data_IF_138533742607
#
_entry.id   IF_138533742607
#
_cell.length_a   1.000
_cell.length_b   1.000
_cell.length_c   1.000
_cell.angle_alpha   90.00
_cell.angle_beta   90.00
_cell.angle_gamma   90.00
#
_symmetry.space_group_name_H-M   'P 1'
#
loop_
_entity.id
_entity.type
_entity.pdbx_description
1 polymer ?
#
# COMPACT_ATOMS: atom_id res chain seq x y z
N UNK A 1 12.67 11.91 7.17
CA UNK A 1 11.68 12.74 7.25
C UNK A 1 11.63 13.48 9.08
N UNK A 2 12.12 14.77 8.08
CA UNK A 2 11.89 15.66 9.52
C UNK A 2 11.18 16.92 9.70
N UNK A 3 9.73 16.71 8.76
CA UNK A 3 8.47 17.17 9.41
C UNK A 3 6.79 16.66 9.20
N UNK A 4 6.48 17.23 10.05
CA UNK A 4 4.82 16.27 9.99
C UNK A 4 4.41 16.12 8.82
N UNK A 5 4.59 17.56 7.76
CA UNK A 5 4.25 17.31 6.44
C UNK A 5 4.82 16.52 5.30
N UNK A 6 5.76 15.99 5.60
CA UNK A 6 6.51 14.92 4.93
C UNK A 6 6.45 13.64 5.10
N UNK A 7 5.83 13.69 6.40
CA UNK A 7 5.29 12.32 7.19
C UNK A 7 4.13 11.85 6.67
N UNK A 8 2.75 12.86 6.49
CA UNK A 8 1.53 12.96 5.86
C UNK A 8 1.41 12.86 4.82
N UNK A 9 2.69 13.78 3.80
CA UNK A 9 2.88 12.96 2.17
C UNK A 9 3.00 11.51 2.06
N UNK A 10 3.92 11.28 2.87
CA UNK A 10 4.41 9.92 2.79
C UNK A 10 3.22 8.73 2.87
N UNK A 11 2.37 9.01 4.00
CA UNK A 11 1.11 8.64 4.07
C UNK A 11 0.34 8.86 3.16
N UNK A 12 0.14 9.36 2.67
CA UNK A 12 -0.70 9.81 1.37
C UNK A 12 -0.32 9.03 0.09
N UNK A 13 1.09 8.60 -0.09
CA UNK A 13 1.20 7.75 -1.43
C UNK A 13 0.95 6.47 -0.61
N UNK A 14 1.57 5.70 0.47
CA UNK A 14 1.20 4.71 1.03
C UNK A 14 -0.34 4.40 1.00
N UNK A 15 -1.15 4.81 1.12
CA UNK A 15 -2.51 4.96 0.62
C UNK A 15 -2.91 4.62 -0.42
N UNK A 16 -2.28 5.35 -1.51
CA UNK A 16 -2.30 5.40 -2.53
C UNK A 16 -1.98 4.29 -3.07
N UNK A 17 -0.80 3.97 -2.50
CA UNK A 17 -0.08 2.55 -3.42
C UNK A 17 -1.45 1.33 -2.75
N UNK A 18 -1.90 0.87 -1.47
CA UNK A 18 -2.58 0.13 -0.93
C UNK A 18 -3.61 0.38 -1.99
N UNK A 19 -4.11 1.30 -2.16
CA UNK A 19 -5.25 1.48 -2.64
C UNK A 19 -5.21 0.88 -4.32
N UNK A 20 -4.14 0.94 -4.69
CA UNK A 20 -3.85 0.50 -6.37
C UNK A 20 -3.55 -0.40 -6.64
N UNK A 21 -3.13 -1.61 -5.36
CA UNK A 21 -2.82 -2.87 -5.38
C UNK A 21 -3.89 -3.68 -4.76
N UNK A 22 -4.64 -3.46 -4.45
CA UNK A 22 -6.10 -3.70 -4.23
C UNK A 22 -6.64 -4.01 -5.17
N UNK A 23 -6.50 -2.58 -6.07
CA UNK A 23 -7.55 -2.62 -7.56
C UNK A 23 -6.82 -3.63 -8.50
N UNK A 24 -5.87 -3.98 -8.23
CA UNK A 24 -5.03 -4.52 -9.31
C UNK A 24 -5.67 -6.34 -9.07
N UNK A 25 -5.12 -6.61 -7.67
CA UNK A 25 -5.82 -8.12 -6.92
C UNK A 25 -7.46 -8.20 -7.23
N UNK A 26 -7.82 -7.06 -7.22
CA UNK A 26 -9.54 -7.26 -7.58
C UNK A 26 -10.02 -7.65 -8.71
N UNK A 27 -8.74 -6.77 -10.16
CA UNK A 27 -8.97 -7.08 -11.63
C UNK A 27 -9.02 -8.35 -11.64
N UNK A 28 -7.73 -8.80 -11.24
CA UNK A 28 -7.01 -10.43 -11.24
C UNK A 28 -8.56 -11.03 -10.84
N UNK A 29 -9.00 -10.57 -9.63
CA UNK A 29 -9.75 -12.05 -8.90
C UNK A 29 -11.07 -11.91 -10.47
N UNK A 30 -11.72 -10.90 -10.59
CA UNK A 30 -12.97 -10.43 -11.05
C UNK A 30 -12.73 -11.49 -12.61
N UNK A 31 -11.32 -11.24 -13.11
CA UNK A 31 -11.26 -11.88 -14.63
C UNK A 31 -10.99 -13.34 -14.81
N UNK A 32 -11.18 -14.06 -13.58
CA UNK A 32 -11.43 -15.51 -13.21
C UNK A 32 -12.03 -15.82 -14.01
N UNK A 33 -12.40 -17.27 -14.71
CA UNK A 33 -13.47 -18.40 -14.36
C UNK A 33 -14.53 -18.41 -13.18
N UNK A 34 -15.39 -18.35 -13.52
CA UNK A 34 -16.55 -18.97 -12.39
C UNK A 34 -16.71 -19.97 -12.21
N UNK A 35 -16.76 -20.88 -13.14
CA UNK A 35 -16.99 -22.46 -13.46
C UNK A 35 -17.52 -23.16 -14.20
N UNK A 36 -17.88 -23.79 -14.75
CA UNK A 36 -18.47 -24.76 -15.66
C UNK A 36 -19.42 -24.27 -16.80
N UNK A 37 -19.86 -23.06 -16.70
CA UNK A 37 -20.51 -22.01 -17.37
C UNK A 37 -19.65 -21.15 -17.80
N UNK A 38 -18.57 -21.15 -17.17
CA UNK A 38 -17.49 -20.61 -18.37
C UNK A 38 -16.39 -21.65 -19.15
N UNK A 39 -16.79 -22.83 -19.30
CA UNK A 39 -16.02 -23.64 -19.81
C UNK A 39 -15.41 -24.60 -19.34
N UNK A 40 -14.86 -24.22 -17.89
CA UNK A 40 -14.11 -25.46 -16.80
C UNK A 40 -14.96 -26.89 -16.48
N UNK A 41 -14.11 -27.26 -16.35
CA UNK A 41 -14.15 -29.09 -16.19
C UNK A 41 -14.38 -28.95 -14.40
N UNK A 42 -15.08 -29.57 -13.94
CA UNK A 42 -15.87 -29.58 -12.23
C UNK A 42 -14.04 -29.42 -11.26
N UNK A 43 -13.21 -30.44 -11.96
CA UNK A 43 -11.64 -30.49 -11.09
C UNK A 43 -11.29 -29.34 -11.01
N UNK A 44 -11.21 -28.13 -12.53
CA UNK A 44 -10.65 -27.25 -12.93
C UNK A 44 -11.07 -25.85 -11.88
N UNK A 45 -12.55 -25.84 -12.21
CA UNK A 45 -13.66 -25.28 -11.12
C UNK A 45 -12.87 -25.13 -9.39
N UNK A 46 -12.69 -26.26 -8.68
CA UNK A 46 -12.36 -26.07 -7.93
C UNK A 46 -10.66 -25.61 -7.38
N UNK A 47 -10.14 -25.82 -7.96
CA UNK A 47 -8.66 -25.49 -8.42
C UNK A 47 -8.89 -23.57 -8.55
N UNK A 48 -9.71 -22.92 -9.73
CA UNK A 48 -9.79 -21.51 -9.33
C UNK A 48 -10.36 -21.62 -8.50
N UNK A 49 -11.52 -21.84 -7.59
CA UNK A 49 -12.36 -21.55 -6.43
C UNK A 49 -11.24 -20.77 -5.62
N UNK A 50 -10.15 -21.84 -5.24
CA UNK A 50 -8.93 -21.61 -4.14
C UNK A 50 -8.26 -20.42 -4.76
N UNK A 51 -8.04 -20.30 -5.92
CA UNK A 51 -6.93 -19.47 -6.13
C UNK A 51 -7.72 -18.10 -5.98
N UNK A 52 -9.13 -18.20 -6.09
CA UNK A 52 -9.84 -17.00 -6.10
C UNK A 52 -9.79 -16.55 -4.40
N UNK A 53 -10.31 -17.63 -3.57
CA UNK A 53 -10.12 -17.37 -2.01
C UNK A 53 -8.76 -16.88 -1.75
N UNK A 54 -7.49 -17.19 -1.91
CA UNK A 54 -6.31 -17.06 -1.80
C UNK A 54 -6.16 -15.71 -2.15
N UNK A 55 -6.14 -14.67 -3.34
CA UNK A 55 -6.30 -13.59 -4.15
C UNK A 55 -7.70 -12.24 -3.57
N UNK A 56 -8.35 -13.58 -2.37
CA UNK A 56 -9.13 -12.53 -2.02
C UNK A 56 -8.60 -11.93 -0.64
N UNK A 57 -8.29 -13.20 0.24
CA UNK A 57 -7.52 -12.97 1.68
C UNK A 57 -6.89 -11.94 1.53
N UNK A 58 -5.83 -11.57 0.15
CA UNK A 58 -4.55 -10.84 -0.02
C UNK A 58 -5.05 -9.62 -0.34
N UNK A 59 -6.29 -9.27 -0.77
CA UNK A 59 -7.01 -8.06 -1.35
C UNK A 59 -7.92 -7.20 -0.11
N UNK A 60 -8.10 -8.54 0.79
CA UNK A 60 -8.53 -8.10 2.19
C UNK A 60 -7.29 -7.38 3.03
N UNK A 61 -6.24 -7.92 2.96
CA UNK A 61 -5.09 -7.58 3.65
C UNK A 61 -4.78 -5.79 3.40
N UNK A 62 -4.95 -6.16 1.92
CA UNK A 62 -4.83 -4.51 1.39
C UNK A 62 -5.63 -3.82 1.79
N UNK A 63 -7.16 -3.75 1.94
CA UNK A 63 -8.19 -2.86 2.34
C UNK A 63 -7.99 -2.72 4.27
N UNK A 64 -7.38 -3.74 4.63
CA UNK A 64 -6.44 -3.66 6.11
C UNK A 64 -5.44 -2.27 6.35
N UNK A 65 -4.50 -2.54 5.37
CA UNK A 65 -3.15 -1.81 5.38
C UNK A 65 -3.92 -0.38 4.99
N UNK A 66 -4.68 -0.29 3.87
CA UNK A 66 -4.96 1.27 3.95
C UNK A 66 -6.66 1.71 5.04
N UNK A 67 -6.71 1.05 5.19
CA UNK A 67 -7.78 1.77 5.99
C UNK A 67 -6.50 2.25 7.60
N UNK A 68 -5.54 1.27 8.10
CA UNK A 68 -4.46 1.42 8.83
C UNK A 68 -3.56 3.17 8.48
N UNK A 69 -3.12 3.17 7.37
CA UNK A 69 -2.64 4.09 7.04
C UNK A 69 -3.19 5.11 7.08
N UNK A 70 -4.72 5.23 6.90
CA UNK A 70 -5.88 6.24 6.75
C UNK A 70 -5.59 6.91 8.62
N UNK A 71 -6.08 5.73 9.32
CA UNK A 71 -6.11 5.99 11.00
C UNK A 71 -4.60 6.47 11.32
N UNK A 72 -3.76 6.14 10.75
CA UNK A 72 -1.80 7.00 10.81
C UNK A 72 -1.98 8.31 11.02
N UNK A 73 -2.83 8.62 9.50
CA UNK A 73 -2.84 9.92 9.03
C UNK A 73 -3.48 11.01 9.87
N UNK A 74 -4.91 10.01 10.38
CA UNK A 74 -5.96 11.26 11.32
C UNK A 74 -5.21 11.41 12.71
N UNK A 75 -4.16 10.64 13.05
CA UNK A 75 -4.08 10.03 14.42
C UNK A 75 -2.70 11.64 14.59
N UNK A 76 -1.93 11.88 12.90
CA UNK A 76 -1.21 12.99 13.72
C UNK A 76 -1.83 14.50 12.83
N UNK A 77 -3.16 14.24 12.91
CA UNK A 77 -3.30 15.33 12.09
C UNK A 77 -4.12 15.77 10.82
N UNK A 78 -3.94 14.61 10.03
CA UNK A 78 -4.08 14.45 8.21
C UNK A 78 -5.57 13.85 8.43
N UNK A 79 -5.91 14.28 6.87
CA UNK A 79 -7.47 13.31 6.32
C UNK A 79 -6.55 12.32 6.02
N UNK A 80 -7.67 11.06 5.80
CA UNK A 80 -7.27 10.04 5.25
C UNK A 80 -7.19 10.15 3.81
N UNK A 81 -6.37 9.89 3.16
CA UNK A 81 -5.96 10.01 1.58
C UNK A 81 -6.88 8.89 1.13
N UNK A 82 -7.88 8.55 0.16
CA UNK A 82 -8.66 7.85 -0.27
C UNK A 82 -8.38 8.08 -1.79
N UNK A 83 -7.80 9.05 -2.48
CA UNK A 83 -7.53 9.64 -4.36
C UNK A 83 -6.49 8.95 -4.53
N UNK A 84 -6.84 8.09 -5.74
CA UNK A 84 -5.48 7.42 -6.40
C UNK A 84 -5.55 7.92 -7.82
N UNK A 85 -4.25 7.78 -8.27
CA UNK A 85 -3.87 7.90 -9.58
C UNK A 85 -4.91 7.01 -10.66
N UNK A 86 -5.04 7.37 -11.95
CA UNK A 86 -5.71 6.26 -13.01
C UNK A 86 -4.79 5.14 -13.28
N UNK A 87 -5.15 4.18 -13.85
CA UNK A 87 -4.35 3.22 -14.46
C UNK A 87 -4.09 3.27 -15.52
N UNK A 88 -2.81 3.07 -16.32
CA UNK A 88 -1.40 2.22 -15.57
C UNK A 88 -1.05 3.78 -15.50
N UNK A 89 -0.34 3.22 -14.24
CA UNK A 89 0.10 3.43 -13.24
C UNK A 89 1.78 4.38 -13.62
N UNK A 90 2.11 4.98 -14.51
CA UNK A 90 4.03 4.58 -14.73
C UNK A 90 4.93 4.23 -13.87
N UNK A 91 6.21 3.78 -14.14
CA UNK A 91 7.17 4.40 -12.85
C UNK A 91 7.66 5.88 -12.94
N UNK A 92 8.02 5.86 -11.39
CA UNK A 92 7.68 7.15 -10.56
C UNK A 92 6.99 7.78 -10.44
N UNK A 93 5.88 7.60 -10.29
CA UNK A 93 4.56 7.53 -9.56
C UNK A 93 4.73 7.51 -8.19
N UNK A 94 5.09 5.95 -8.23
CA UNK A 94 5.11 5.27 -6.61
C UNK A 94 6.53 5.12 -6.78
N UNK A 95 7.46 4.62 -5.42
CA UNK A 95 8.28 3.95 -5.56
C UNK A 95 9.44 3.53 -6.55
N UNK A 96 10.64 3.68 -6.98
CA UNK A 96 11.58 3.09 -8.07
C UNK A 96 11.24 1.65 -8.32
N UNK A 97 11.19 1.77 -9.68
CA UNK A 97 10.39 0.79 -10.75
C UNK A 97 9.23 0.01 -10.34
N UNK A 98 8.27 0.83 -9.29
CA UNK A 98 6.55 0.55 -10.08
C UNK A 98 6.25 1.13 -10.61
N UNK A 99 5.37 -0.08 -11.10
CA UNK A 99 4.19 0.62 -12.55
C UNK A 99 3.36 -0.31 -11.95
N UNK A 100 1.91 0.35 -12.23
CA UNK A 100 0.65 -0.75 -11.66
C UNK A 100 -0.39 -0.57 -13.06
N UNK A 101 -0.88 -1.66 -13.42
CA UNK A 101 -1.84 -1.66 -14.19
C UNK A 101 -2.81 -2.59 -13.97
N UNK A 102 -3.95 -2.39 -14.27
CA UNK A 102 -4.82 -3.84 -14.24
C UNK A 102 -4.85 -4.85 -15.35
N UNK A 103 -4.37 -6.20 -14.72
CA UNK A 103 -3.92 -6.96 -15.71
C UNK A 103 -5.11 -8.20 -15.27
N UNK A 104 -5.70 -8.95 -16.21
CA UNK A 104 -6.61 -10.34 -15.99
C UNK A 104 -5.44 -11.48 -15.73
N UNK A 105 -5.96 -12.37 -14.96
CA UNK A 105 -5.45 -13.44 -14.03
C UNK A 105 -4.52 -14.00 -14.85
N UNK A 106 -3.33 -14.11 -14.47
CA UNK A 106 -2.17 -14.73 -15.53
C UNK A 106 -0.71 -15.48 -14.62
N UNK A 107 -0.24 -15.76 -14.99
CA UNK A 107 1.62 -15.96 -15.03
C UNK A 107 2.42 -14.14 -14.74
N UNK A 108 2.14 -13.14 -15.43
CA UNK A 108 2.69 -12.23 -15.38
C UNK A 108 1.70 -11.02 -14.13
N UNK A 109 0.57 -11.42 -13.78
CA UNK A 109 0.26 -10.86 -13.18
C UNK A 109 0.69 -11.43 -11.35
N UNK A 110 0.56 -13.03 -11.15
CA UNK A 110 1.64 -13.24 -10.11
C UNK A 110 2.67 -12.63 -9.72
N UNK A 111 3.83 -13.12 -10.54
CA UNK A 111 5.05 -12.63 -10.86
C UNK A 111 4.98 -10.90 -10.39
N UNK A 112 4.30 -10.22 -10.79
CA UNK A 112 3.91 -9.08 -10.37
C UNK A 112 3.57 -8.63 -9.09
N UNK A 113 2.79 -9.52 -8.44
CA UNK A 113 2.11 -9.45 -7.22
C UNK A 113 3.42 -9.76 -6.08
N UNK A 114 3.97 -10.82 -6.83
CA UNK A 114 5.43 -11.23 -5.88
C UNK A 114 6.09 -10.47 -5.92
N UNK A 115 6.60 -9.57 -7.28
CA UNK A 115 7.71 -8.66 -7.01
C UNK A 115 7.31 -7.78 -6.11
N UNK A 116 5.86 -6.87 -6.25
CA UNK A 116 5.60 -5.57 -5.12
C UNK A 116 5.67 -6.38 -4.07
N UNK A 117 5.49 -7.14 -3.43
CA UNK A 117 5.43 -7.53 -1.99
C UNK A 117 7.11 -8.28 -1.68
N UNK A 118 7.81 -7.94 -2.17
CA UNK A 118 9.26 -9.03 -2.25
C UNK A 118 9.84 -8.28 -0.90
N UNK A 119 10.51 -8.68 0.25
CA UNK A 119 11.26 -7.65 0.90
C UNK A 119 12.32 -7.52 0.48
N UNK A 120 12.55 -6.26 1.65
CA UNK A 120 13.61 -5.20 1.07
C UNK A 120 15.29 -6.42 0.94
N UNK A 121 15.53 -5.97 -0.20
CA UNK A 121 17.02 -6.26 -0.49
C UNK A 121 16.96 -7.56 -1.00
N UNK A 122 15.97 -8.17 -1.58
CA UNK A 122 15.29 -9.11 -2.39
C UNK A 122 15.66 -8.81 -4.02
N UNK A 123 16.77 -9.11 -4.49
CA UNK A 123 16.80 -8.74 -5.95
C UNK A 123 15.83 -10.21 -6.61
N UNK A 124 14.45 -9.27 -6.91
CA UNK A 124 13.40 -10.33 -7.24
C UNK A 124 13.32 -9.25 -9.02
N UNK A 125 13.05 -9.91 -10.24
CA UNK A 125 12.75 -9.63 -11.52
C UNK A 125 11.54 -9.09 -11.48
N UNK A 126 10.39 -7.76 -12.22
CA UNK A 126 9.23 -7.94 -11.99
C UNK A 126 8.93 -8.68 -13.71
N UNK A 127 7.63 -9.29 -13.95
CA UNK A 127 7.04 -9.78 -14.90
C UNK A 127 7.49 -9.20 -16.25
N UNK A 128 7.94 -9.68 -16.88
CA UNK A 128 8.16 -8.88 -18.42
C UNK A 128 7.37 -7.62 -19.00
N UNK A 129 5.89 -8.16 -19.20
CA UNK A 129 4.65 -7.45 -19.08
C UNK A 129 4.74 -6.22 -18.21
N UNK A 130 5.56 -5.74 -17.21
CA UNK A 130 5.60 -4.60 -16.16
C UNK A 130 6.85 -3.93 -16.14
N UNK A 131 7.44 -4.34 -16.97
CA UNK A 131 9.06 -4.07 -17.10
C UNK A 131 9.01 -2.72 -18.11
N UNK A 132 9.25 -1.08 -17.22
CA UNK A 132 9.22 0.07 -18.02
C UNK A 132 11.04 -0.30 -18.70
N UNK A 133 11.60 0.19 -19.61
CA UNK A 133 12.98 0.21 -20.51
C UNK A 133 13.34 2.28 -19.83
N UNK A 134 12.59 2.52 -18.81
CA UNK A 134 12.79 4.23 -18.16
C UNK A 134 13.38 3.65 -16.73
N UNK A 135 14.39 3.75 -16.64
CA UNK A 135 14.69 4.12 -15.21
C UNK A 135 14.22 5.46 -14.88
N UNK A 136 13.24 5.80 -14.13
CA UNK A 136 13.02 6.66 -13.37
C UNK A 136 13.38 7.41 -11.63
N UNK A 137 14.36 8.20 -11.63
CA UNK A 137 14.73 8.19 -10.04
C UNK A 137 13.72 9.55 -9.65
N UNK A 138 13.08 9.62 -8.42
CA UNK A 138 12.57 10.89 -7.85
C UNK A 138 13.39 11.66 -7.45
N UNK A 139 13.43 13.13 -8.00
CA UNK A 139 14.44 14.39 -7.28
C UNK A 139 13.39 15.38 -6.95
N UNK A 140 13.77 15.41 -5.70
CA UNK A 140 13.02 16.25 -5.38
C UNK A 140 14.12 17.43 -4.91
N UNK A 141 14.03 19.01 -5.69
CA UNK A 141 14.59 20.00 -5.52
C UNK A 141 14.51 20.18 -3.96
N UNK A 142 16.29 20.03 -3.63
CA UNK A 142 16.80 20.31 -1.88
C UNK A 142 16.02 22.27 -1.70
N UNK A 143 15.18 22.57 -0.57
CA UNK A 143 15.33 24.03 -0.41
C UNK A 143 13.21 24.30 -0.89
N UNK A 144 12.86 23.68 -0.93
CA UNK A 144 11.41 23.70 -1.75
C UNK A 144 10.48 23.82 -0.26
N UNK A 145 9.36 24.70 -0.08
CA UNK A 145 8.25 24.42 0.41
C UNK A 145 7.52 23.16 0.62
N UNK A 146 7.66 22.09 -0.82
CA UNK A 146 6.54 20.99 -0.47
C UNK A 146 7.63 20.37 -0.30
N UNK A 147 6.94 18.93 0.73
CA UNK A 147 7.78 18.02 0.94
C UNK A 147 8.21 17.81 -0.10
N UNK A 148 9.47 16.88 0.34
CA UNK A 148 10.60 16.05 -0.81
C UNK A 148 9.57 14.63 -1.23
N UNK A 149 9.83 14.19 -2.35
CA UNK A 149 9.18 13.10 -2.67
C UNK A 149 10.59 12.01 -2.48
N UNK A 150 10.77 10.91 -1.76
CA UNK A 150 11.75 9.93 -0.78
C UNK A 150 11.60 8.81 -2.06
N UNK A 151 12.43 8.62 -2.59
CA UNK A 151 12.82 7.39 -3.42
C UNK A 151 13.03 5.67 -2.45
N UNK A 152 11.82 4.72 -2.66
CA UNK A 152 11.85 3.48 -1.69
C UNK A 152 12.63 2.77 -2.71
N UNK A 153 12.80 1.36 -2.98
CA UNK A 153 13.37 0.25 -3.21
C UNK A 153 11.94 -0.75 -3.51
N UNK A 154 11.49 -0.69 -2.14
CA UNK A 154 10.29 -1.32 -2.14
C UNK A 154 9.11 -0.40 -1.06
N UNK A 155 8.21 -1.48 -0.99
CA UNK A 155 6.82 -0.86 -0.15
C UNK A 155 7.31 -1.10 0.89
N UNK A 156 8.24 -2.59 1.66
CA UNK A 156 8.68 -2.77 2.63
C UNK A 156 9.36 -1.40 3.35
N UNK A 157 10.46 -1.07 2.79
CA UNK A 157 11.10 0.18 2.85
C UNK A 157 10.33 1.70 2.73
N UNK A 158 9.37 1.66 2.03
CA UNK A 158 8.52 2.65 2.15
C UNK A 158 7.97 2.80 3.91
N UNK A 159 7.33 2.03 4.07
CA UNK A 159 6.82 1.53 5.48
C UNK A 159 7.98 1.77 6.77
N UNK A 160 8.89 1.50 6.88
CA UNK A 160 10.48 1.17 7.53
C UNK A 160 10.49 2.89 7.51
N UNK A 161 10.62 3.63 6.77
CA UNK A 161 11.24 5.10 6.10
C UNK A 161 9.93 5.58 7.02
N UNK A 162 8.44 5.34 7.39
CA UNK A 162 7.48 6.13 8.12
C UNK A 162 7.57 5.91 9.25
N UNK A 163 8.06 4.97 9.74
CA UNK A 163 7.99 4.08 11.60
C UNK A 163 9.31 5.18 11.53
N UNK A 164 10.04 5.20 11.22
CA UNK A 164 11.71 5.92 11.11
C UNK A 164 11.10 7.85 11.33
N UNK A 165 10.45 8.04 10.69
CA UNK A 165 9.36 9.05 10.81
C UNK A 165 8.65 9.55 11.79
N UNK A 166 8.05 8.75 12.01
CA UNK A 166 7.39 8.51 13.81
C UNK A 166 8.13 8.77 14.89
N UNK A 167 9.26 7.69 14.86
CA UNK A 167 10.23 7.92 15.73
C UNK A 167 10.71 9.30 16.05
N UNK A 168 11.32 10.04 14.97
CA UNK A 168 12.39 10.66 14.72
C UNK A 168 11.35 12.11 15.40
N UNK A 169 10.07 12.48 15.32
CA UNK A 169 8.74 13.41 14.93
C UNK A 169 8.37 13.31 16.80
N UNK A 170 8.44 12.08 17.23
CA UNK A 170 8.00 11.42 18.15
C UNK A 170 8.92 12.16 19.52
N UNK A 171 10.16 11.87 19.12
CA UNK A 171 11.24 12.55 19.89
C UNK A 171 11.34 13.75 19.80
N UNK A 172 11.46 15.01 18.60
CA UNK A 172 11.61 15.71 18.58
C UNK A 172 10.53 17.09 19.01
N UNK A 173 9.17 16.39 18.36
CA UNK A 173 7.48 17.55 18.94
C UNK A 173 7.34 16.95 20.63
N UNK A 174 7.42 15.58 20.75
CA UNK A 174 6.73 15.19 21.62
C UNK A 174 5.56 14.57 21.15
N UNK A 175 5.02 13.24 22.17
CA UNK A 175 3.68 12.44 21.33
C UNK A 175 2.90 13.14 21.15
N UNK A 176 2.49 13.90 22.38
CA UNK A 176 1.02 14.90 22.58
C UNK A 176 0.62 15.58 21.35
N UNK A 177 2.12 16.22 20.84
CA UNK A 177 2.61 16.79 19.73
C UNK A 177 1.73 16.66 18.35
N UNK A 178 2.96 15.16 18.09
CA UNK A 178 2.81 14.70 17.26
C UNK A 178 0.86 14.05 16.77
N UNK A 179 0.54 13.23 17.92
CA UNK A 179 -0.63 12.58 17.81
C UNK A 179 -1.54 13.38 18.22
N UNK A 180 -1.78 14.74 17.50
CA UNK A 180 -2.72 15.56 17.85
C UNK A 180 -4.52 15.46 17.40
N UNK A 181 -4.27 14.35 16.47
CA UNK A 181 -5.55 13.77 16.00
C UNK A 181 -6.68 13.03 16.77
N UNK A 182 -8.24 13.46 16.32
CA UNK A 182 -9.37 12.90 17.29
C UNK A 182 -9.38 11.32 16.71
N UNK A 183 -8.83 10.57 18.10
CA UNK A 183 -9.63 9.18 17.75
C UNK A 183 -10.63 9.21 17.39
N UNK A 184 -11.71 9.61 17.46
CA UNK A 184 -13.36 9.74 16.36
C UNK A 184 -13.37 10.09 15.49
N UNK A 185 -12.19 10.22 14.68
CA UNK A 185 -12.14 10.49 13.22
C UNK A 185 -11.33 9.12 12.44
N UNK A 186 -11.07 7.88 13.30
CA UNK A 186 -10.18 7.40 12.74
C UNK A 186 -10.97 5.97 12.76
N UNK A 187 -10.94 5.46 11.83
CA UNK A 187 -12.01 3.56 11.38
C UNK A 187 -11.66 2.91 12.55
N UNK A 188 -12.72 2.15 13.65
CA UNK A 188 -12.58 1.18 14.30
C UNK A 188 -12.90 0.06 13.60
N UNK A 189 -12.85 -0.99 14.40
CA UNK A 189 -12.85 -2.38 14.01
C UNK A 189 -14.55 -2.78 14.08
N UNK A 190 -14.70 -1.83 14.82
CA UNK A 190 -16.78 -1.87 15.04
C UNK A 190 -17.28 -1.18 13.38
N UNK A 191 -16.91 -0.39 12.63
CA UNK A 191 -17.14 0.29 11.79
C UNK A 191 -16.83 -0.63 10.27
N UNK A 192 -15.45 -0.65 10.14
CA UNK A 192 -14.74 -1.29 8.94
C UNK A 192 -14.27 -3.42 9.87
N UNK A 193 -15.34 -4.36 9.36
CA UNK A 193 -14.94 -5.29 9.76
C UNK A 193 -13.86 -6.29 9.29
N UNK A 194 -13.00 -5.92 9.14
CA UNK A 194 -11.05 -6.05 8.74
C UNK A 194 -10.79 -6.53 9.86
N UNK A 195 -9.68 -7.63 9.63
CA UNK A 195 -8.35 -7.96 10.74
C UNK A 195 -7.46 -6.84 10.61
N UNK A 196 -7.22 -7.16 12.25
CA UNK A 196 -5.94 -5.90 13.00
C UNK A 196 -6.30 -4.42 12.28
N UNK A 197 -7.18 -3.61 12.28
CA UNK A 197 -7.70 -2.29 12.76
C UNK A 197 -7.64 -1.99 14.15
N UNK A 198 -6.97 -1.86 14.09
CA UNK A 198 -6.74 -0.37 15.10
C UNK A 198 -6.37 1.13 15.28
N UNK A 199 -7.35 2.04 16.40
CA UNK A 199 -6.68 2.87 16.43
C UNK A 199 -5.04 3.61 16.91
N UNK A 200 -4.92 4.27 16.66
CA UNK A 200 -3.47 4.73 17.02
C UNK A 200 -3.90 6.02 17.70
N UNK A 201 -2.94 6.06 18.45
CA UNK A 201 -3.33 7.16 19.75
C UNK A 201 -1.18 7.34 20.14
N UNK A 202 -0.38 6.71 20.14
CA UNK A 202 0.83 6.85 20.25
C UNK A 202 1.53 5.76 19.70
N UNK A 203 2.94 6.42 19.69
CA UNK A 203 4.15 5.68 19.11
C UNK A 203 4.28 4.08 18.83
N UNK A 204 3.78 3.62 20.29
CA UNK A 204 3.17 2.26 20.60
C UNK A 204 2.26 1.73 19.67
N UNK A 205 1.35 1.98 19.29
CA UNK A 205 0.13 1.47 18.57
C UNK A 205 0.34 2.01 16.90
N UNK A 206 1.04 3.01 16.86
CA UNK A 206 1.53 3.19 15.07
C UNK A 206 2.44 2.14 14.60
N UNK A 207 3.78 1.81 15.83
CA UNK A 207 4.62 0.37 15.27
C UNK A 207 3.60 -1.04 15.23
N UNK A 208 2.22 -1.26 15.69
CA UNK A 208 1.50 -2.45 15.10
C UNK A 208 1.10 -1.86 14.02
N UNK A 209 0.89 -1.06 13.66
CA UNK A 209 0.66 -0.48 11.94
C UNK A 209 1.41 -2.04 11.12
N UNK A 210 0.88 -2.61 9.73
CA UNK A 210 1.41 -3.88 9.57
C UNK A 210 2.76 -3.26 9.02
N UNK A 211 3.76 -4.43 9.54
CA UNK A 211 4.91 -4.92 8.61
C UNK A 211 4.41 -6.10 7.12
N UNK A 212 4.18 -5.41 6.33
CA UNK A 212 4.12 -6.09 4.77
C UNK A 212 5.53 -6.61 4.24
#
# INVERSE_FOLDING_TARGET
IETREELIYLLAEAAAIEHNVMCCYLYGIWSLKRGEQDGLSAEYAEIVKSWKAAMTDVAVEEMTHLTLVGNLATAIGAAPHLSRPNFPIPPGYHPEGVSLELFGFSHALIDHGIFLERPEGVALKDASEFVHPTDYHRTAPKGTIMPSAQDYETIGHLYRGSMHGFEALSHNLGEDVLFCGGVSAETHASAAPLPGVSVVTALASAAQAPDS
#
